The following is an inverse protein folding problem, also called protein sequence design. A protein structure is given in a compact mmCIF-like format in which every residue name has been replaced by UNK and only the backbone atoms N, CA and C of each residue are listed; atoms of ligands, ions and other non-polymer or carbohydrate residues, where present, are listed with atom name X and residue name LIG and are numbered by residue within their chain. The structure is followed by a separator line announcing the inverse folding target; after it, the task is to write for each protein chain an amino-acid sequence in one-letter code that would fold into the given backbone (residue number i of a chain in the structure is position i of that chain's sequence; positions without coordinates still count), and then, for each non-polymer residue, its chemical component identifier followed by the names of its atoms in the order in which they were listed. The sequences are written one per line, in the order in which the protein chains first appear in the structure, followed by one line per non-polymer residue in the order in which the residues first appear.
data_IF_319784561160
#
_entry.id   IF_319784561160
#
_cell.length_a   1.000
_cell.length_b   1.000
_cell.length_c   1.000
_cell.angle_alpha   90.00
_cell.angle_beta   90.00
_cell.angle_gamma   90.00
#
_symmetry.space_group_name_H-M   'P 1'
#
loop_
_entity.id
_entity.type
_entity.pdbx_description
1 polymer ?
#
# COMPACT_ATOMS: atom_id res chain seq x y z
N UNK A 1 -6.21 -19.96 4.87
CA UNK A 1 -5.25 -19.12 4.72
C UNK A 1 -3.99 -19.16 3.87
N UNK A 2 -3.61 -20.85 3.76
CA UNK A 2 -2.66 -20.85 2.54
C UNK A 2 -2.81 -20.32 1.26
N UNK A 3 -4.16 -20.35 0.48
CA UNK A 3 -4.30 -20.07 -0.47
C UNK A 3 -4.39 -18.65 -1.05
N UNK A 4 -4.83 -17.55 0.00
CA UNK A 4 -5.01 -16.77 -0.58
C UNK A 4 -3.67 -16.03 -0.33
N UNK A 5 -2.84 -16.34 0.61
CA UNK A 5 -1.87 -15.36 0.88
C UNK A 5 -0.62 -16.00 -0.60
N UNK A 6 -0.88 -16.99 -0.85
CA UNK A 6 -0.14 -17.43 -2.35
C UNK A 6 -0.82 -16.78 -3.31
N UNK A 7 -2.11 -16.45 -3.86
CA UNK A 7 -2.49 -15.37 -4.51
C UNK A 7 -2.24 -13.92 -4.49
N UNK A 8 -2.10 -13.40 -3.38
CA UNK A 8 -1.49 -12.11 -3.33
C UNK A 8 0.43 -12.24 -3.77
N UNK A 9 1.14 -12.97 -2.87
CA UNK A 9 2.28 -13.18 -3.86
C UNK A 9 2.40 -13.10 -5.25
N UNK A 10 1.64 -14.48 -5.77
CA UNK A 10 1.78 -14.48 -7.12
C UNK A 10 0.97 -12.96 -7.47
N UNK A 11 -0.22 -12.43 -7.73
CA UNK A 11 -0.57 -11.02 -7.95
C UNK A 11 0.90 -9.96 -7.88
N UNK A 12 1.25 -9.62 -6.64
CA UNK A 12 2.53 -8.78 -6.55
C UNK A 12 3.86 -8.91 -7.28
N UNK A 13 4.18 -10.08 -7.47
CA UNK A 13 4.94 -10.49 -7.95
C UNK A 13 4.53 -10.39 -9.86
N UNK A 14 3.43 -10.75 -10.42
CA UNK A 14 3.27 -10.09 -11.71
C UNK A 14 2.71 -8.60 -11.88
N UNK A 15 2.43 -8.10 -11.01
CA UNK A 15 2.51 -6.28 -10.94
C UNK A 15 3.74 -5.66 -11.17
N UNK A 16 4.43 -5.95 -10.34
CA UNK A 16 6.28 -5.77 -10.30
C UNK A 16 6.56 -6.26 -11.40
N UNK A 17 6.34 -6.99 -12.52
CA UNK A 17 7.31 -7.50 -13.15
C UNK A 17 7.18 -6.12 -14.23
N UNK A 18 8.74 -6.34 -14.39
CA UNK A 18 9.72 -5.21 -15.32
C UNK A 18 9.66 -3.67 -14.80
N UNK A 19 9.24 -3.70 -13.16
CA UNK A 19 9.54 -2.52 -12.08
C UNK A 19 10.88 -2.06 -12.50
N UNK A 20 11.47 -1.11 -12.24
CA UNK A 20 12.58 -0.28 -12.19
C UNK A 20 12.71 0.36 -11.18
N UNK A 21 11.75 1.31 -11.30
CA UNK A 21 11.86 2.48 -10.32
C UNK A 21 10.56 2.39 -9.32
N UNK A 22 10.21 1.95 -8.17
CA UNK A 22 9.20 2.04 -7.20
C UNK A 22 8.70 2.48 -6.42
N UNK A 23 7.87 3.49 -6.28
CA UNK A 23 7.41 3.98 -4.71
C UNK A 23 6.50 3.39 -4.40
N UNK A 24 6.81 2.88 -2.57
CA UNK A 24 5.90 2.88 -1.77
C UNK A 24 5.17 3.38 -1.04
N UNK A 25 4.33 3.78 -0.75
CA UNK A 25 3.50 5.21 0.44
C UNK A 25 2.53 4.30 1.41
N UNK A 26 2.72 4.80 2.02
CA UNK A 26 1.82 4.20 3.15
C UNK A 26 1.05 5.29 4.09
N UNK A 27 -0.25 4.91 3.70
CA UNK A 27 -1.04 5.92 4.58
C UNK A 27 -2.28 5.34 5.66
N UNK A 28 -1.94 5.93 6.45
CA UNK A 28 -2.31 6.05 7.36
C UNK A 28 -2.61 6.74 8.80
N UNK A 29 -3.47 6.91 9.88
CA UNK A 29 -3.51 7.94 11.09
C UNK A 29 -2.76 7.33 12.12
N UNK A 30 -1.79 7.75 12.98
CA UNK A 30 -1.30 7.35 13.83
C UNK A 30 -1.93 7.14 15.08
N UNK A 31 -2.92 7.69 15.54
CA UNK A 31 -3.78 7.79 16.22
C UNK A 31 -5.13 7.13 16.11
N UNK A 32 -5.07 6.04 15.15
CA UNK A 32 -6.46 5.25 15.00
C UNK A 32 -6.12 3.60 14.56
N UNK A 33 -5.26 3.23 15.84
CA UNK A 33 -5.16 2.00 15.56
C UNK A 33 -4.79 1.29 14.34
N UNK A 34 -5.81 0.27 13.65
CA UNK A 34 -5.08 -0.06 12.69
C UNK A 34 -5.09 0.18 11.10
N UNK A 35 -5.65 1.82 11.31
CA UNK A 35 -5.52 2.51 10.08
C UNK A 35 -4.60 3.41 10.11
N UNK A 36 -3.60 2.56 10.67
CA UNK A 36 -1.72 3.22 10.39
C UNK A 36 -1.17 1.84 9.93
N UNK A 37 -1.45 0.95 9.38
CA UNK A 37 -1.40 -0.03 9.30
C UNK A 37 -0.52 -0.08 7.64
N UNK A 38 -0.74 1.07 6.82
CA UNK A 38 -0.14 1.33 5.50
C UNK A 38 1.22 1.49 6.23
N UNK A 39 1.57 2.95 6.97
CA UNK A 39 2.66 3.27 7.61
C UNK A 39 3.45 2.45 8.15
N UNK A 40 2.71 1.71 9.17
CA UNK A 40 3.49 0.63 9.33
C UNK A 40 4.26 -0.29 8.56
N UNK A 41 3.72 -0.72 7.99
CA UNK A 41 4.87 -1.65 6.04
C UNK A 41 5.84 -0.84 5.93
N UNK A 42 5.26 0.09 5.35
CA UNK A 42 6.57 1.09 5.29
C UNK A 42 7.78 1.14 5.95
N UNK A 43 7.82 1.68 7.09
CA UNK A 43 8.46 1.98 8.42
C UNK A 43 9.25 0.32 8.54
N UNK A 44 8.63 -1.12 8.49
CA UNK A 44 9.14 -2.07 8.33
C UNK A 44 10.05 -2.70 6.91
N UNK A 45 9.68 -1.95 6.08
CA UNK A 45 10.36 -1.95 4.98
C UNK A 45 11.97 -1.15 4.94
N UNK A 46 12.15 -0.13 5.36
CA UNK A 46 13.03 0.58 5.77
C UNK A 46 14.63 0.24 6.01
N UNK A 47 16.00 -0.03 4.96
CA UNK A 47 16.98 -0.49 5.38
C UNK A 47 17.11 -1.79 4.71
N UNK A 48 15.79 -2.24 3.99
CA UNK A 48 15.53 -3.74 3.67
C UNK A 48 15.43 -3.58 1.73
N UNK A 49 15.30 -2.33 1.15
CA UNK A 49 15.46 -2.39 0.05
C UNK A 49 16.17 -1.69 -0.77
N UNK A 50 16.41 -1.78 -1.93
CA UNK A 50 17.31 -1.12 -2.92
C UNK A 50 17.27 0.39 -2.87
N UNK A 51 17.99 1.39 -3.52
CA UNK A 51 17.83 2.64 -3.66
C UNK A 51 17.04 2.94 -4.71
N UNK A 52 16.51 2.05 -5.83
CA UNK A 52 15.38 1.29 -6.67
C UNK A 52 14.05 2.01 -6.19
N UNK A 53 14.10 1.54 -4.49
CA UNK A 53 12.76 1.49 -3.99
C UNK A 53 12.68 2.84 -3.07
N UNK A 54 11.90 3.76 -3.74
CA UNK A 54 11.64 5.00 -2.41
C UNK A 54 9.95 5.13 -1.38
N UNK A 55 10.64 4.81 -0.17
CA UNK A 55 9.40 4.63 0.49
C UNK A 55 9.52 6.24 1.30
N UNK A 56 7.86 6.41 1.06
CA UNK A 56 7.11 7.53 1.57
C UNK A 56 5.96 6.81 3.14
N UNK A 57 6.60 7.28 3.83
CA UNK A 57 5.18 7.34 5.13
C UNK A 57 4.30 8.78 4.76
N UNK A 58 3.10 8.95 4.28
CA UNK A 58 2.03 9.58 3.72
C UNK A 58 1.37 10.31 4.98
N UNK A 59 1.06 9.36 6.01
CA UNK A 59 0.12 9.71 7.04
C UNK A 59 -1.31 9.68 6.28
N UNK A 60 -1.89 10.60 6.44
CA UNK A 60 -3.35 11.40 6.05
C UNK A 60 -3.57 12.19 4.58
N UNK A 61 -2.27 12.17 4.10
CA UNK A 61 -1.89 13.61 3.53
C UNK A 61 -0.78 13.29 2.00
N UNK A 62 -1.33 11.92 0.93
CA UNK A 62 -0.79 11.66 0.33
C UNK A 62 -0.09 12.90 -0.59
N UNK A 63 -1.50 13.55 -0.73
CA UNK A 63 -1.36 14.69 -1.63
C UNK A 63 -0.21 15.41 -1.58
N UNK A 64 0.68 15.82 -0.53
CA UNK A 64 1.72 16.36 -0.04
C UNK A 64 3.15 16.05 -0.82
N UNK A 65 3.26 14.85 -0.95
CA UNK A 65 4.52 14.44 -1.76
C UNK A 65 4.13 13.75 -2.68
N UNK A 66 3.07 14.43 -3.96
CA UNK A 66 2.96 14.19 -5.33
C UNK A 66 3.87 14.31 -6.06
N UNK A 67 4.71 15.63 -5.45
CA UNK A 67 5.97 16.50 -6.35
C UNK A 67 7.23 15.71 -6.65
N UNK A 68 7.36 15.19 -4.99
CA UNK A 68 8.49 13.89 -4.71
C UNK A 68 8.41 12.94 -5.58
N UNK A 69 6.98 12.21 -5.64
CA UNK A 69 7.00 11.02 -6.85
C UNK A 69 7.11 11.03 -8.14
N UNK A 70 6.83 12.24 -8.65
CA UNK A 70 6.76 12.54 -10.02
C UNK A 70 8.22 12.93 -10.38
N UNK A 71 9.35 13.50 -9.37
CA UNK A 71 10.38 13.64 -9.03
C UNK A 71 11.12 12.42 -9.44
N UNK A 72 10.97 11.37 -8.42
CA UNK A 72 11.27 10.00 -8.32
C UNK A 72 11.08 9.11 -9.81
N UNK A 73 10.37 9.67 -10.81
CA UNK A 73 10.19 9.26 -11.91
C UNK A 73 9.87 7.98 -12.16
N UNK A 74 8.66 7.13 -11.07
CA UNK A 74 9.14 5.61 -10.82
C UNK A 74 8.19 5.12 -12.14
N UNK A 75 8.73 3.25 -12.17
CA UNK A 75 7.95 3.23 -12.92
C UNK A 75 6.53 2.08 -12.22
N UNK A 76 6.52 1.75 -11.15
CA UNK A 76 5.39 2.00 -10.60
C UNK A 76 4.64 2.12 -8.91
N UNK A 77 4.03 2.79 -8.65
CA UNK A 77 3.72 3.39 -7.49
C UNK A 77 2.45 2.42 -6.64
N UNK A 78 3.00 1.79 -5.47
CA UNK A 78 2.23 1.30 -4.35
C UNK A 78 1.68 1.88 -3.22
N UNK A 79 0.84 2.15 -3.45
CA UNK A 79 -0.14 2.96 -1.99
C UNK A 79 -0.66 1.66 -1.14
N UNK A 80 -0.46 1.98 0.31
CA UNK A 80 -0.58 1.06 1.15
C UNK A 80 -1.37 1.45 2.45
N UNK A 81 -2.91 0.97 2.29
CA UNK A 81 -4.12 2.12 3.24
C UNK A 81 -5.01 0.61 3.59
N UNK A 82 -5.46 1.06 5.08
CA UNK A 82 -6.40 0.34 5.69
C UNK A 82 -7.57 0.73 4.92
N UNK A 83 -9.08 -0.68 4.32
CA UNK A 83 -10.32 -0.28 3.85
C UNK A 83 -10.98 -1.27 4.22
N UNK A 84 -12.56 -0.87 4.89
CA UNK A 84 -13.30 -1.95 4.88
C UNK A 84 -13.88 -2.62 3.62
N UNK A 85 -13.33 -4.09 3.51
CA UNK A 85 -13.51 -4.78 1.84
C UNK A 85 -14.51 -5.72 2.39
N UNK A 86 -14.94 -5.95 3.66
CA UNK A 86 -15.89 -6.85 3.87
C UNK A 86 -15.43 -8.11 4.30
N UNK A 87 -13.76 -8.61 4.64
CA UNK A 87 -13.08 -9.15 3.98
C UNK A 87 -12.88 -9.53 6.17
N UNK A 88 -12.20 -10.59 6.39
CA UNK A 88 -11.25 -11.21 7.53
C UNK A 88 -10.09 -9.88 7.88
N UNK A 89 -10.33 -9.54 9.20
CA UNK A 89 -9.13 -8.31 9.59
C UNK A 89 -8.10 -9.33 9.23
N UNK A 90 -6.93 -8.33 9.00
CA UNK A 90 -5.65 -8.65 8.51
C UNK A 90 -5.85 -9.30 6.74
N UNK A 91 -6.62 -9.85 6.32
CA UNK A 91 -6.41 -10.24 4.41
C UNK A 91 -6.46 -8.88 4.29
N UNK A 92 -6.23 -8.85 2.48
CA UNK A 92 -5.20 -8.16 1.65
C UNK A 92 -5.51 -8.17 0.44
N UNK A 93 -6.05 -7.45 -0.46
CA UNK A 93 -6.18 -6.91 -1.70
C UNK A 93 -5.32 -6.07 -2.76
N UNK A 94 -5.11 -6.80 -3.72
CA UNK A 94 -4.14 -5.74 -4.44
C UNK A 94 -5.23 -5.27 -5.54
N UNK A 95 -5.43 -4.17 -5.58
CA UNK A 95 -6.33 -3.42 -6.36
C UNK A 95 -5.77 -2.42 -7.35
N UNK A 96 -5.79 -2.62 -8.85
CA UNK A 96 -5.22 -1.94 -9.74
C UNK A 96 -5.74 -0.60 -9.96
N UNK A 97 -5.75 0.49 -10.29
CA UNK A 97 -6.52 1.85 -10.80
C UNK A 97 -7.54 1.89 -11.72
N UNK A 98 -7.22 1.05 -12.60
CA UNK A 98 -8.69 0.46 -13.39
C UNK A 98 -9.84 0.23 -13.09
N UNK A 99 -10.09 -0.77 -11.41
CA UNK A 99 -10.54 -0.98 -11.10
C UNK A 99 -11.42 -0.68 -10.05
N UNK A 100 -11.07 0.52 -9.46
CA UNK A 100 -11.38 1.37 -8.58
C UNK A 100 -12.65 2.50 -8.64
N UNK A 101 -13.36 2.65 -10.00
CA UNK A 101 -14.33 3.04 -10.25
C UNK A 101 -15.44 2.19 -9.56
N UNK A 102 -15.21 0.95 -10.01
CA UNK A 102 -16.34 -0.30 -9.49
C UNK A 102 -15.85 -0.64 -7.95
N UNK A 103 -14.99 -0.44 -7.73
CA UNK A 103 -14.65 -0.77 -5.81
C UNK A 103 -15.20 -0.92 -5.02
N UNK A 104 -16.10 -1.40 -4.18
CA UNK A 104 -16.85 -1.29 -3.27
C UNK A 104 -16.35 -1.00 -1.93
N UNK A 105 -14.89 0.04 -1.99
CA UNK A 105 -14.39 -0.15 -0.72
C UNK A 105 -14.66 1.33 0.18
N UNK A 106 -15.16 0.82 1.68
CA UNK A 106 -15.45 1.70 2.58
C UNK A 106 -14.46 2.32 3.18
N UNK A 107 -13.79 3.53 2.57
CA UNK A 107 -12.85 4.16 3.44
C UNK A 107 -12.89 5.62 3.67
N UNK A 108 -12.72 6.47 4.40
CA UNK A 108 -12.60 7.57 4.82
C UNK A 108 -11.60 8.22 3.48
N UNK A 109 -10.34 7.58 3.40
CA UNK A 109 -9.13 7.87 2.31
C UNK A 109 -9.57 7.59 0.81
N UNK A 110 -10.91 6.81 0.59
CA UNK A 110 -10.81 6.43 -0.79
C UNK A 110 -11.21 7.16 -1.93
N UNK A 111 -12.28 8.13 -1.85
CA UNK A 111 -11.84 9.47 -2.72
C UNK A 111 -10.95 9.98 -2.93
N UNK A 112 -10.53 10.62 -1.69
CA UNK A 112 -9.08 11.68 -2.25
C UNK A 112 -8.45 10.52 -2.98
N UNK A 113 -8.17 9.37 -2.47
CA UNK A 113 -7.06 8.50 -3.07
C UNK A 113 -7.30 8.42 -4.81
N UNK A 114 -8.42 8.17 -4.71
CA UNK A 114 -8.87 7.61 -6.36
C UNK A 114 -8.44 9.38 -7.25
N UNK A 115 -8.70 10.27 -6.77
CA UNK A 115 -8.38 11.84 -7.47
C UNK A 115 -6.43 12.02 -7.64
N UNK A 116 -6.51 11.40 -6.20
CA UNK A 116 -4.66 11.53 -6.15
C UNK A 116 -4.03 10.35 -7.31
N UNK A 117 -4.63 9.36 -7.39
CA UNK A 117 -4.70 8.21 -8.46
C UNK A 117 -4.38 8.87 -9.72
N UNK A 118 -5.66 9.26 -9.86
CA UNK A 118 -6.14 9.54 -11.42
C UNK A 118 -5.13 10.68 -11.79
N UNK A 119 -4.90 11.67 -10.89
CA UNK A 119 -3.92 13.14 -11.35
C UNK A 119 -2.24 12.21 -11.12
N UNK A 120 -1.81 11.38 -10.48
CA UNK A 120 -0.69 10.58 -10.76
C UNK A 120 -0.33 9.52 -12.22
N UNK A 121 -1.41 9.45 -12.73
CA UNK A 121 -1.52 8.27 -13.50
C UNK A 121 -1.96 9.17 -15.18
N UNK A 122 -2.47 10.55 -15.02
CA UNK A 122 -1.99 11.74 -15.66
C UNK A 122 -1.35 12.11 -15.67
N UNK A 123 -0.11 12.47 -14.73
CA UNK A 123 1.47 13.36 -14.29
C UNK A 123 2.58 12.54 -14.66
N UNK A 124 2.36 11.17 -14.59
CA UNK A 124 3.36 10.31 -14.81
C UNK A 124 3.10 9.25 -15.44
N UNK A 125 3.99 7.94 -16.36
CA UNK A 125 3.87 6.86 -16.79
C UNK A 125 3.86 5.57 -15.69
N UNK A 126 3.90 5.83 -14.83
CA UNK A 126 3.86 5.02 -13.61
C UNK A 126 2.53 3.65 -13.32
N UNK A 127 2.11 2.75 -13.16
CA UNK A 127 1.45 1.88 -13.08
C UNK A 127 1.38 2.20 -12.04
N UNK A 128 0.00 2.08 -11.45
CA UNK A 128 -0.53 2.37 -9.95
C UNK A 128 -1.35 1.66 -9.66
N UNK A 129 -1.15 1.09 -8.12
CA UNK A 129 -2.01 -0.23 -7.45
C UNK A 129 -2.40 0.57 -6.10
N UNK A 130 -3.25 -0.04 -5.47
CA UNK A 130 -3.26 0.27 -3.88
C UNK A 130 -3.26 -1.10 -3.08
N UNK A 131 -2.42 -1.69 -2.50
CA UNK A 131 -2.58 -2.17 -1.29
C UNK A 131 -3.42 -2.58 -0.30
N UNK A 132 -4.53 -3.35 -0.28
CA UNK A 132 -5.82 -2.60 1.07
C UNK A 132 -5.64 -3.67 1.52
N UNK A 133 -5.95 -3.39 3.36
CA UNK A 133 -5.61 -4.22 4.38
C UNK A 133 -6.91 -4.46 5.24
N UNK A 134 -7.66 -5.10 5.41
CA UNK A 134 -8.95 -5.37 6.44
C UNK A 134 -8.29 -4.81 7.95
N UNK A 135 -8.91 -3.78 8.44
CA UNK A 135 -8.90 -3.54 9.83
C UNK A 135 -9.97 -4.13 10.69
N UNK A 136 -9.31 -4.30 12.31
CA UNK A 136 -10.25 -5.20 13.12
C UNK A 136 -10.72 -3.77 13.96
N UNK A 137 -9.92 -2.92 14.33
CA UNK A 137 -10.42 -1.34 14.96
C UNK A 137 -9.90 -0.36 14.31
N UNK A 138 -10.44 0.95 14.33
CA UNK A 138 -9.94 1.95 13.44
C UNK A 138 -10.07 3.36 14.60
N UNK A 139 -10.87 2.70 15.93
CA UNK A 139 -11.31 3.67 16.94
C UNK A 139 -9.68 4.50 17.17
N UNK A 140 -10.25 5.72 18.14
CA UNK A 140 -9.15 6.43 18.16
C UNK A 140 -7.96 5.46 19.78
N UNK A 141 -7.23 5.69 18.92
CA UNK A 141 -5.91 4.97 20.08
C UNK A 141 -4.84 4.48 19.39
N UNK A 142 -3.51 4.34 19.91
CA UNK A 142 -2.30 4.30 19.48
C UNK A 142 -2.03 2.40 19.28
N UNK A 143 -1.12 1.99 18.37
CA UNK A 143 -0.66 0.81 17.73
C UNK A 143 -2.19 0.00 17.48
N UNK A 144 -1.06 -0.75 16.33
CA UNK A 144 -2.23 -1.89 15.72
C UNK A 144 -2.93 -2.79 16.83
N UNK A 145 -3.99 -3.73 16.59
CA UNK A 145 -4.78 -4.63 17.12
C UNK A 145 -3.40 -6.27 16.75
N UNK A 146 -3.44 -7.12 17.48
CA UNK A 146 -2.76 -7.99 17.38
C UNK A 146 -2.81 -8.71 16.19
N UNK A 147 -4.19 -8.97 15.75
CA UNK A 147 -3.97 -9.48 14.06
C UNK A 147 -3.29 -8.73 13.24
N UNK A 148 -4.01 -7.51 12.91
CA UNK A 148 -2.96 -6.69 12.01
C UNK A 148 -1.87 -6.23 12.15
N UNK A 149 -1.41 -6.27 13.26
CA UNK A 149 0.02 -6.11 13.63
C UNK A 149 1.11 -7.67 13.46
N UNK A 150 0.38 -8.74 13.56
CA UNK A 150 0.74 -9.76 12.23
C UNK A 150 0.88 -9.80 11.26
N UNK A 151 -0.34 -9.41 10.04
CA UNK A 151 -0.54 -9.39 9.07
C UNK A 151 0.49 -8.38 8.98
N UNK A 152 0.49 -6.97 9.09
CA UNK A 152 1.14 -5.85 8.50
C UNK A 152 3.05 -6.96 8.79
N UNK A 153 3.71 -7.74 9.77
CA UNK A 153 4.81 -8.29 9.68
C UNK A 153 4.64 -9.05 8.50
N UNK A 154 3.92 -10.00 8.12
CA UNK A 154 4.02 -10.83 6.81
C UNK A 154 3.95 -10.67 5.91
N UNK A 155 2.99 -9.39 5.34
CA UNK A 155 2.80 -8.55 4.46
C UNK A 155 4.28 -7.44 4.12
N UNK A 156 4.52 -7.19 5.02
CA UNK A 156 6.20 -6.57 4.83
C UNK A 156 7.54 -7.44 4.56
N UNK A 157 7.29 -8.43 4.88
CA UNK A 157 7.88 -9.69 4.84
C UNK A 157 8.11 -10.71 2.77
N UNK A 158 6.89 -10.27 2.77
CA UNK A 158 6.21 -10.39 0.99
C UNK A 158 6.78 -9.58 0.52
N UNK A 159 6.39 -7.66 0.86
CA UNK A 159 7.04 -7.24 -0.09
C UNK A 159 8.70 -7.09 -0.38
N UNK A 160 8.95 -7.07 1.03
CA UNK A 160 10.73 -7.14 0.92
C UNK A 160 11.13 -8.17 -0.17
N UNK A 161 10.90 -9.27 0.08
CA UNK A 161 10.84 -10.78 -0.92
C UNK A 161 11.45 -10.43 -2.52
N UNK A 162 9.69 -9.55 -2.40
CA UNK A 162 9.07 -9.10 -4.35
C UNK A 162 10.31 -7.89 -4.44
N UNK A 163 10.32 -7.12 -3.82
CA UNK A 163 11.27 -6.03 -3.79
C UNK A 163 12.73 -6.27 -4.10
N UNK A 164 12.95 -7.21 -3.69
CA UNK A 164 14.83 -7.60 -3.99
C UNK A 164 14.90 -7.91 -5.34
N UNK A 165 13.72 -8.24 -5.94
CA UNK A 165 14.35 -8.21 -7.52
C UNK A 165 14.21 -7.69 -8.43
N UNK A 166 14.07 -5.73 -7.69
CA UNK A 166 14.21 -4.81 -8.38
C UNK A 166 15.71 -4.20 -8.25
N UNK A 167 16.76 -4.51 -8.87
CA UNK A 167 18.01 -4.31 -8.42
C UNK A 167 18.40 -2.63 -9.60
#
# INVERSE_FOLDING_TARGET
VSSEKYSLEKELKSWFSHAERVVVAGIGNPIRMDDFVGVKIVQNLRGKVSEKVYLIECETIPESFIQQIIDFNPTHVLLIDAALLGLKPGDARLVQTVELKNFPAFSTHMLPLRIFCEYLTKTTRAKIALLLIEPKNADFGEGLTGEIAKAATEISKLLIQVLKQIN
#
